data_IF_287215081911
#
_entry.id   IF_287215081911
#
_cell.length_a   1.000
_cell.length_b   1.000
_cell.length_c   1.000
_cell.angle_alpha   90.00
_cell.angle_beta   90.00
_cell.angle_gamma   90.00
#
_symmetry.space_group_name_H-M   'P 1'
#
loop_
_entity.id
_entity.type
_entity.pdbx_description
1 polymer ?
#
# COMPACT_ATOMS: atom_id res chain seq x y z
N UNK A 1 -40.56 -6.31 -74.16
CA UNK A 1 -40.47 -6.62 -72.92
C UNK A 1 -38.85 -7.04 -72.81
N UNK A 2 -38.14 -5.90 -72.48
CA UNK A 2 -36.64 -6.14 -71.69
C UNK A 2 -37.05 -6.58 -70.20
N UNK A 3 -35.79 -7.33 -70.14
CA UNK A 3 -35.72 -8.08 -68.75
C UNK A 3 -34.13 -7.95 -68.68
N UNK A 4 -34.20 -6.78 -67.75
CA UNK A 4 -32.76 -6.13 -67.23
C UNK A 4 -32.21 -6.96 -66.04
N UNK A 5 -31.09 -7.76 -66.39
CA UNK A 5 -30.26 -8.42 -65.31
C UNK A 5 -29.96 -7.10 -64.34
N UNK A 6 -30.00 -7.88 -63.39
CA UNK A 6 -29.14 -6.82 -62.22
C UNK A 6 -27.73 -6.77 -62.32
N UNK A 7 -27.16 -5.87 -62.17
CA UNK A 7 -25.49 -5.50 -62.01
C UNK A 7 -25.27 -6.29 -61.32
N UNK A 8 -24.06 -7.29 -61.47
CA UNK A 8 -23.41 -7.60 -60.13
C UNK A 8 -22.33 -7.15 -59.00
N UNK A 9 -22.97 -6.56 -58.10
CA UNK A 9 -22.38 -6.67 -57.43
C UNK A 9 -20.75 -7.11 -56.70
N UNK A 10 -19.73 -6.49 -57.71
CA UNK A 10 -18.23 -6.83 -57.50
C UNK A 10 -18.23 -6.45 -55.92
N UNK A 11 -18.30 -7.26 -55.71
CA UNK A 11 -17.64 -7.15 -53.41
C UNK A 11 -16.17 -7.51 -53.81
N UNK A 12 -15.79 -5.94 -53.50
CA UNK A 12 -14.60 -5.23 -53.47
C UNK A 12 -13.99 -6.43 -52.13
N UNK A 13 -12.83 -7.44 -52.39
CA UNK A 13 -12.38 -8.08 -51.38
C UNK A 13 -11.86 -6.87 -50.48
N UNK A 14 -12.58 -6.71 -49.03
CA UNK A 14 -11.81 -6.14 -48.03
C UNK A 14 -10.80 -6.81 -47.79
N UNK A 15 -9.44 -6.12 -47.88
CA UNK A 15 -8.30 -6.97 -47.48
C UNK A 15 -8.38 -7.35 -45.96
N UNK A 16 -8.89 -8.51 -45.88
CA UNK A 16 -8.84 -8.65 -44.67
C UNK A 16 -7.20 -8.72 -43.69
N UNK A 17 -7.12 -7.83 -43.12
CA UNK A 17 -6.18 -8.11 -42.17
C UNK A 17 -5.77 -9.53 -41.34
N UNK A 18 -4.85 -10.16 -41.84
CA UNK A 18 -4.53 -11.59 -41.72
C UNK A 18 -4.91 -11.55 -40.39
N UNK A 19 -5.13 -12.52 -39.28
CA UNK A 19 -4.75 -12.80 -37.83
C UNK A 19 -3.09 -12.73 -37.37
N UNK A 20 -2.68 -12.68 -38.08
CA UNK A 20 -1.09 -12.26 -38.25
C UNK A 20 -0.33 -10.66 -38.25
N UNK A 21 -1.20 -10.25 -38.65
CA UNK A 21 -1.14 -8.46 -38.69
C UNK A 21 -1.55 -7.47 -37.44
N UNK A 22 -0.97 -7.65 -36.62
CA UNK A 22 -1.36 -7.35 -35.01
C UNK A 22 -1.83 -5.78 -35.41
N UNK A 23 -2.86 -5.16 -35.26
CA UNK A 23 -3.58 -4.03 -35.43
C UNK A 23 -2.48 -3.42 -34.46
N UNK A 24 -1.86 -1.60 -35.00
CA UNK A 24 -1.38 -0.68 -34.06
C UNK A 24 -2.23 -0.86 -32.75
N UNK A 25 -3.00 -0.24 -32.54
CA UNK A 25 -3.89 -0.77 -31.43
C UNK A 25 -3.54 -1.79 -30.16
N UNK A 26 -3.67 -2.94 -31.02
CA UNK A 26 -3.43 -4.22 -30.15
C UNK A 26 -2.12 -4.53 -29.91
N UNK A 27 -1.03 -4.07 -30.65
CA UNK A 27 0.55 -3.81 -29.62
C UNK A 27 0.65 -2.72 -29.10
N UNK A 28 0.09 -1.68 -29.08
CA UNK A 28 0.31 -0.77 -27.78
C UNK A 28 -0.55 -0.89 -26.82
N UNK A 29 -1.74 -2.05 -26.96
CA UNK A 29 -2.64 -3.01 -25.51
C UNK A 29 -1.55 -3.81 -24.98
N UNK A 30 -0.54 -4.48 -25.96
CA UNK A 30 0.30 -5.68 -25.03
C UNK A 30 1.53 -5.25 -24.40
N UNK A 31 1.60 -4.18 -25.24
CA UNK A 31 3.02 -3.17 -24.71
C UNK A 31 2.80 -2.49 -23.53
N UNK A 32 1.83 -1.53 -23.73
CA UNK A 32 1.28 -0.84 -22.25
C UNK A 32 0.79 -2.16 -21.15
N UNK A 33 0.19 -2.82 -21.13
CA UNK A 33 -0.23 -4.01 -20.53
C UNK A 33 1.00 -4.55 -19.92
N UNK A 34 2.15 -4.94 -20.79
CA UNK A 34 3.22 -5.30 -20.09
C UNK A 34 3.85 -4.65 -19.15
N UNK A 35 4.46 -3.25 -19.80
CA UNK A 35 4.81 -1.98 -18.72
C UNK A 35 3.63 -1.94 -17.40
N UNK A 36 2.54 -1.91 -17.60
CA UNK A 36 2.01 -1.99 -16.26
C UNK A 36 2.04 -2.93 -15.43
N UNK A 37 1.94 -4.31 -16.16
CA UNK A 37 2.67 -5.48 -15.22
C UNK A 37 3.72 -5.52 -14.78
N UNK A 38 4.56 -5.17 -15.49
CA UNK A 38 6.34 -4.81 -14.89
C UNK A 38 6.32 -3.52 -13.76
N UNK A 39 5.24 -2.73 -13.81
CA UNK A 39 5.18 -1.13 -13.03
C UNK A 39 4.26 -1.93 -11.71
N UNK A 40 3.51 -3.04 -11.44
CA UNK A 40 2.73 -3.58 -10.37
C UNK A 40 3.80 -4.40 -9.76
N UNK A 41 4.70 -5.63 -10.55
CA UNK A 41 5.61 -6.28 -9.75
C UNK A 41 6.94 -5.62 -9.01
N UNK A 42 7.16 -4.72 -9.62
CA UNK A 42 8.32 -3.50 -9.43
C UNK A 42 7.81 -3.10 -7.89
N UNK A 43 6.65 -2.31 -8.34
CA UNK A 43 5.66 -1.95 -6.83
C UNK A 43 5.94 -2.63 -5.63
N UNK A 44 5.69 -3.69 -5.85
CA UNK A 44 5.27 -4.89 -4.30
C UNK A 44 7.03 -5.76 -3.71
N UNK A 45 7.87 -5.42 -5.00
CA UNK A 45 9.09 -6.17 -4.77
C UNK A 45 10.68 -4.96 -4.37
N UNK A 46 9.84 -3.55 -4.57
CA UNK A 46 10.74 -2.28 -3.96
C UNK A 46 10.60 -2.53 -2.37
N UNK A 47 11.93 -2.26 -2.30
CA UNK A 47 11.50 -2.51 -0.67
C UNK A 47 11.66 -1.14 0.15
N UNK A 48 11.86 -0.03 -0.66
CA UNK A 48 11.18 1.52 -0.48
C UNK A 48 10.23 1.93 -0.58
N UNK A 49 9.25 2.52 0.35
CA UNK A 49 8.20 2.79 0.23
C UNK A 49 7.50 3.81 -0.74
N UNK A 50 8.53 4.93 -0.36
CA UNK A 50 8.22 6.38 -1.58
C UNK A 50 8.23 5.86 -3.14
N UNK A 51 9.32 4.71 -3.38
CA UNK A 51 9.49 4.27 -5.40
C UNK A 51 8.18 3.51 -5.12
N UNK A 52 7.63 2.31 -4.25
CA UNK A 52 7.02 1.35 -4.33
C UNK A 52 5.33 2.64 -4.72
N UNK A 53 5.41 3.42 -4.34
CA UNK A 53 4.01 4.55 -4.41
C UNK A 53 4.24 4.94 -5.80
N UNK A 54 5.51 5.65 -6.52
CA UNK A 54 5.75 5.82 -7.33
C UNK A 54 5.67 4.89 -8.59
N UNK A 55 5.36 3.79 -8.15
CA UNK A 55 5.78 2.58 -9.45
C UNK A 55 4.06 1.94 -9.46
N UNK A 56 3.78 2.41 -8.54
CA UNK A 56 2.01 2.07 -8.21
C UNK A 56 1.10 3.30 -9.14
N UNK A 57 1.77 4.24 -9.20
CA UNK A 57 1.28 5.69 -10.08
C UNK A 57 0.98 4.95 -11.50
N UNK A 58 2.28 4.93 -11.86
CA UNK A 58 2.89 4.05 -13.45
C UNK A 58 1.88 3.05 -14.02
N UNK A 59 1.52 2.18 -12.51
CA UNK A 59 0.65 0.91 -13.23
C UNK A 59 -0.71 1.32 -12.99
N UNK A 60 -1.34 2.29 -12.19
CA UNK A 60 -2.79 2.64 -12.31
C UNK A 60 -2.81 3.21 -13.16
N UNK A 61 -1.92 4.16 -13.90
CA UNK A 61 -2.10 4.71 -15.47
C UNK A 61 -1.93 4.16 -16.30
N UNK A 62 -0.82 3.48 -16.63
CA UNK A 62 -0.85 2.05 -17.79
C UNK A 62 -2.49 1.93 -17.99
N UNK A 63 -3.06 1.02 -16.59
CA UNK A 63 -4.73 1.08 -16.61
C UNK A 63 -5.39 1.75 -17.28
N UNK A 64 -5.23 2.89 -16.87
CA UNK A 64 -6.57 4.54 -17.22
C UNK A 64 -6.07 4.50 -19.09
N UNK A 65 -4.60 3.79 -19.70
CA UNK A 65 -4.62 3.93 -20.57
C UNK A 65 -5.14 2.49 -21.18
N UNK A 66 -4.76 1.41 -20.86
CA UNK A 66 -5.87 0.14 -21.33
C UNK A 66 -7.04 0.66 -21.53
N UNK A 67 -7.70 0.90 -20.41
CA UNK A 67 -9.29 1.45 -20.84
C UNK A 67 -9.54 2.34 -21.85
N UNK A 68 -8.67 3.53 -22.24
CA UNK A 68 -9.00 4.13 -23.40
C UNK A 68 -8.76 3.28 -24.45
N UNK A 69 -7.32 2.26 -25.13
CA UNK A 69 -7.81 1.43 -25.77
C UNK A 69 -8.87 0.30 -25.96
N UNK A 70 -9.58 0.27 -25.01
CA UNK A 70 -10.84 -0.55 -24.51
C UNK A 70 -12.10 0.20 -24.94
N UNK A 71 -11.80 1.14 -25.53
CA UNK A 71 -12.70 2.14 -25.79
C UNK A 71 -13.52 2.78 -24.10
N UNK A 72 -13.37 2.38 -22.91
CA UNK A 72 -13.29 2.75 -21.52
C UNK A 72 -13.38 4.34 -21.41
N UNK A 73 -13.69 5.27 -22.00
CA UNK A 73 -13.47 6.71 -21.74
C UNK A 73 -13.86 7.08 -20.54
N UNK A 74 -14.95 6.57 -20.11
CA UNK A 74 -15.57 7.35 -18.66
C UNK A 74 -14.52 6.55 -17.71
N UNK A 75 -14.10 5.22 -17.82
CA UNK A 75 -13.47 4.64 -16.70
C UNK A 75 -12.24 5.10 -16.79
N UNK A 76 -11.30 4.99 -18.15
CA UNK A 76 -10.12 5.76 -17.84
C UNK A 76 -9.93 7.42 -17.12
N UNK A 77 -11.13 8.17 -17.09
CA UNK A 77 -10.97 8.97 -16.58
C UNK A 77 -11.20 9.38 -15.18
N UNK A 78 -12.48 8.47 -14.63
CA UNK A 78 -12.92 8.28 -13.06
C UNK A 78 -11.46 7.42 -12.44
N UNK A 79 -10.53 6.77 -13.41
CA UNK A 79 -9.20 6.13 -13.32
C UNK A 79 -8.54 6.92 -12.72
N UNK A 80 -8.42 7.99 -13.47
CA UNK A 80 -7.24 8.60 -12.90
C UNK A 80 -7.93 9.66 -12.23
N UNK A 81 -8.48 10.37 -12.02
CA UNK A 81 -9.15 11.00 -10.76
C UNK A 81 -9.24 10.82 -9.79
N UNK A 82 -9.80 9.35 -9.45
CA UNK A 82 -9.99 8.81 -8.17
C UNK A 82 -8.45 8.17 -7.94
N UNK A 83 -8.09 7.01 -8.65
CA UNK A 83 -6.81 6.35 -8.49
C UNK A 83 -5.38 7.09 -8.10
N UNK A 84 -5.43 7.56 -9.40
CA UNK A 84 -3.91 8.06 -9.30
C UNK A 84 -4.39 9.85 -8.54
N UNK A 85 -5.46 10.61 -8.61
CA UNK A 85 -5.47 12.10 -8.33
C UNK A 85 -5.91 12.06 -6.78
N UNK A 86 -6.75 11.07 -6.60
CA UNK A 86 -7.12 10.97 -4.73
C UNK A 86 -6.09 9.96 -4.08
N UNK A 87 -6.40 8.58 -4.22
CA UNK A 87 -6.11 7.79 -3.33
C UNK A 87 -4.55 7.21 -3.33
N UNK A 88 -4.07 7.40 -4.41
CA UNK A 88 -2.17 7.31 -4.38
C UNK A 88 -1.49 8.66 -3.71
N UNK A 89 -2.47 10.00 -3.65
CA UNK A 89 -2.14 11.52 -3.58
C UNK A 89 -1.78 11.49 -2.30
N UNK A 90 -3.08 10.89 -1.56
CA UNK A 90 -3.01 10.62 -0.32
C UNK A 90 -2.52 9.43 0.37
N UNK A 91 -2.21 8.18 -0.18
CA UNK A 91 -1.28 7.79 0.45
C UNK A 91 0.15 7.80 0.58
N UNK A 92 0.59 9.24 -0.70
CA UNK A 92 1.84 9.44 -0.75
C UNK A 92 1.85 10.73 0.66
N UNK A 93 1.15 11.04 0.49
CA UNK A 93 0.90 12.10 1.59
C UNK A 93 1.36 11.00 3.38
N UNK A 94 0.41 10.33 3.27
CA UNK A 94 0.24 9.63 4.84
C UNK A 94 2.16 8.95 4.83
N UNK A 95 2.08 8.61 3.80
CA UNK A 95 3.49 7.71 4.06
C UNK A 95 4.58 8.84 4.05
N UNK A 96 4.40 9.91 3.47
CA UNK A 96 5.70 11.21 4.11
C UNK A 96 5.16 11.72 5.33
N UNK A 97 3.95 11.96 5.55
CA UNK A 97 4.36 12.41 7.21
C UNK A 97 4.54 11.27 8.14
N UNK A 98 4.42 9.94 7.78
CA UNK A 98 4.78 8.86 8.94
C UNK A 98 6.20 8.19 8.87
N UNK A 99 6.75 9.09 8.40
CA UNK A 99 8.49 9.74 8.69
C UNK A 99 8.99 7.98 7.39
N UNK A 100 7.96 7.20 6.66
CA UNK A 100 8.20 5.97 6.72
C UNK A 100 9.90 5.78 5.85
N UNK A 101 9.82 4.40 6.35
CA UNK A 101 12.00 4.49 6.45
C UNK A 101 12.70 4.31 5.43
N UNK A 102 13.51 5.51 5.14
CA UNK A 102 13.95 5.80 3.12
C UNK A 102 14.86 5.25 3.53
N UNK A 103 15.45 3.79 3.65
CA UNK A 103 16.53 2.78 4.33
C UNK A 103 15.64 1.55 3.43
N UNK A 104 16.42 0.35 4.01
CA UNK A 104 15.96 -1.07 3.50
C UNK A 104 15.25 -1.61 4.69
N UNK A 105 13.84 -1.97 4.63
CA UNK A 105 13.17 -2.43 6.21
C UNK A 105 13.55 -3.58 6.21
N UNK A 106 14.01 -4.28 7.37
CA UNK A 106 14.64 -5.39 7.22
C UNK A 106 13.29 -6.61 7.87
N UNK A 107 12.44 -6.14 8.72
CA UNK A 107 11.43 -6.43 8.93
C UNK A 107 9.98 -6.79 7.79
N UNK A 108 10.25 -5.91 6.29
CA UNK A 108 9.22 -6.12 5.53
C UNK A 108 9.86 -7.50 4.80
N UNK A 109 10.78 -8.44 5.51
CA UNK A 109 10.93 -9.63 4.91
C UNK A 109 10.23 -10.81 5.35
N UNK A 110 9.20 -11.75 5.04
CA UNK A 110 9.18 -13.01 6.00
C UNK A 110 9.77 -13.97 5.05
N UNK A 111 10.59 -14.48 6.11
CA UNK A 111 11.57 -15.84 5.86
C UNK A 111 11.31 -17.09 4.60
N UNK A 112 9.48 -16.83 4.64
CA UNK A 112 8.38 -17.72 3.80
C UNK A 112 8.69 -17.14 2.13
N UNK A 113 9.08 -16.65 1.74
CA UNK A 113 9.23 -15.78 0.33
C UNK A 113 8.66 -17.22 -0.77
N UNK A 114 9.24 -18.37 -0.45
CA UNK A 114 9.50 -19.62 -1.59
C UNK A 114 8.30 -20.06 -1.20
N UNK A 115 7.06 -19.23 -0.28
CA UNK A 115 5.71 -20.21 -0.30
C UNK A 115 4.78 -19.27 -0.64
N UNK A 116 4.97 -17.72 -0.26
CA UNK A 116 4.28 -16.83 -0.53
C UNK A 116 4.38 -16.66 -2.09
N UNK A 117 5.44 -16.95 -2.78
CA UNK A 117 5.76 -17.61 -4.40
C UNK A 117 4.97 -18.50 -4.83
N UNK A 118 5.18 -19.77 -4.33
CA UNK A 118 4.26 -20.22 -4.88
C UNK A 118 2.80 -20.23 -4.63
N UNK A 119 2.18 -19.52 -3.61
CA UNK A 119 0.68 -19.69 -3.74
C UNK A 119 0.30 -18.35 -4.45
N UNK A 120 0.66 -17.38 -4.91
CA UNK A 120 0.72 -16.29 -5.76
C UNK A 120 0.87 -16.41 -7.21
N UNK A 121 2.03 -17.97 -7.42
CA UNK A 121 1.99 -18.57 -8.95
C UNK A 121 0.77 -19.59 -9.28
N UNK A 122 0.43 -20.25 -7.57
CA UNK A 122 -0.27 -21.05 -7.91
C UNK A 122 -1.97 -20.40 -8.22
N UNK A 123 -1.87 -18.99 -7.40
CA UNK A 123 -3.19 -18.44 -7.72
C UNK A 123 -3.42 -17.59 -9.17
N UNK A 124 -2.22 -17.56 -9.65
CA UNK A 124 -2.11 -17.14 -10.71
C UNK A 124 -2.51 -17.57 -12.29
N UNK A 125 -1.86 -19.07 -12.00
CA UNK A 125 -2.43 -19.78 -13.32
C UNK A 125 -3.66 -20.74 -12.84
N UNK A 126 -4.01 -20.33 -11.47
CA UNK A 126 -5.54 -21.02 -11.63
C UNK A 126 -6.54 -19.79 -11.86
N UNK A 127 -6.34 -18.46 -11.81
CA UNK A 127 -7.06 -17.58 -12.53
C UNK A 127 -6.85 -17.73 -13.97
N UNK A 128 -5.99 -17.70 -14.59
CA UNK A 128 -5.50 -18.15 -16.13
C UNK A 128 -6.27 -19.03 -16.45
N UNK A 129 -6.90 -20.15 -15.99
CA UNK A 129 -7.38 -21.44 -16.17
C UNK A 129 -8.54 -20.98 -15.88
N UNK A 130 -9.50 -20.18 -15.43
CA UNK A 130 -10.40 -20.31 -14.96
C UNK A 130 -11.30 -18.80 -16.38
N UNK A 131 -10.15 -17.72 -16.51
CA UNK A 131 -10.67 -17.17 -17.33
C UNK A 131 -10.50 -17.49 -19.02
N UNK A 132 -9.57 -18.37 -18.99
CA UNK A 132 -9.54 -19.08 -20.16
C UNK A 132 -10.71 -20.22 -20.75
N UNK A 133 -11.07 -20.86 -19.49
CA UNK A 133 -11.92 -22.08 -19.67
C UNK A 133 -13.15 -21.23 -19.64
N UNK A 134 -13.53 -20.04 -19.53
CA UNK A 134 -14.57 -19.25 -19.01
C UNK A 134 -14.95 -18.77 -20.72
N UNK A 135 -13.62 -17.93 -21.10
CA UNK A 135 -14.05 -17.40 -22.19
C UNK A 135 -13.85 -18.34 -23.47
N UNK A 136 -13.26 -19.27 -23.52
CA UNK A 136 -12.67 -19.83 -24.83
C UNK A 136 -14.32 -20.47 -25.63
N UNK A 137 -15.25 -20.65 -25.07
CA UNK A 137 -16.87 -21.00 -25.56
C UNK A 137 -17.44 -19.95 -26.17
N UNK A 138 -17.11 -18.21 -25.04
CA UNK A 138 -17.87 -17.49 -25.38
C UNK A 138 -17.60 -16.59 -26.48
N UNK A 139 -19.00 -16.39 -27.69
CA UNK A 139 -18.65 -15.30 -28.35
C UNK A 139 -19.14 -14.06 -28.09
N UNK A 140 -18.65 -12.91 -28.67
CA UNK A 140 -18.79 -11.75 -27.73
C UNK A 140 -19.39 -11.12 -29.32
N UNK A 141 -20.65 -10.90 -29.43
CA UNK A 141 -21.33 -10.24 -30.07
C UNK A 141 -20.57 -8.27 -30.40
N UNK A 142 -20.08 -7.73 -31.24
CA UNK A 142 -19.37 -7.28 -31.45
C UNK A 142 -20.76 -6.06 -32.05
N UNK A 143 -21.65 -5.63 -32.58
CA UNK A 143 -21.82 -5.31 -33.68
C UNK A 143 -23.10 -4.18 -32.72
N UNK A 144 -23.02 -4.44 -30.97
CA UNK A 144 -23.83 -3.75 -30.10
C UNK A 144 -22.85 -2.19 -30.02
N UNK A 145 -24.45 -1.44 -29.66
CA UNK A 145 -23.98 -0.39 -29.57
C UNK A 145 -22.29 0.35 -28.88
N UNK A 146 -21.51 1.04 -28.85
CA UNK A 146 -20.32 1.36 -28.20
C UNK A 146 -20.54 1.76 -27.02
N UNK A 147 -20.04 0.49 -25.74
CA UNK A 147 -20.15 0.51 -24.48
C UNK A 147 -18.91 1.23 -23.75
N UNK A 148 -19.35 2.14 -22.72
CA UNK A 148 -18.20 3.00 -22.90
C UNK A 148 -18.37 4.70 -22.49
N UNK A 149 -19.71 4.70 -23.39
CA UNK A 149 -19.86 6.25 -23.16
C UNK A 149 -20.50 6.84 -21.94
N UNK A 150 -20.30 7.94 -21.53
CA UNK A 150 -20.63 8.88 -20.14
C UNK A 150 -22.26 8.56 -20.30
N UNK A 151 -22.72 9.18 -21.50
CA UNK A 151 -24.46 8.99 -21.23
C UNK A 151 -24.79 7.16 -21.34
N UNK A 152 -24.48 6.24 -21.44
CA UNK A 152 -24.73 4.94 -21.17
C UNK A 152 -24.24 4.68 -19.88
N UNK A 153 -23.31 5.13 -19.49
CA UNK A 153 -22.72 4.35 -18.20
C UNK A 153 -23.75 5.14 -16.94
N UNK A 154 -24.16 6.75 -17.11
CA UNK A 154 -24.83 7.30 -16.07
C UNK A 154 -26.27 6.91 -16.55
N UNK A 155 -26.81 6.56 -17.58
CA UNK A 155 -28.26 5.62 -18.14
C UNK A 155 -28.47 4.50 -17.03
N UNK A 156 -27.14 3.63 -17.39
CA UNK A 156 -27.63 2.62 -16.02
C UNK A 156 -27.39 2.54 -14.57
N UNK A 157 -26.57 3.64 -14.27
CA UNK A 157 -26.45 4.40 -12.85
C UNK A 157 -27.38 4.24 -12.25
N UNK A 158 -28.48 5.13 -13.05
CA UNK A 158 -29.32 5.67 -12.34
C UNK A 158 -30.68 5.21 -12.36
N UNK A 159 -30.85 4.22 -13.51
CA UNK A 159 -32.06 3.41 -14.15
C UNK A 159 -31.85 2.06 -13.18
N UNK A 160 -30.62 0.98 -13.45
CA UNK A 160 -30.52 -0.45 -12.76
C UNK A 160 -29.79 -0.05 -11.26
N UNK A 161 -28.89 0.94 -10.99
CA UNK A 161 -27.93 0.58 -9.97
C UNK A 161 -28.64 1.88 -9.06
N UNK A 162 -29.80 2.33 -8.54
CA UNK A 162 -30.05 3.48 -7.92
C UNK A 162 -29.87 2.70 -6.74
N UNK A 163 -29.91 1.57 -6.48
CA UNK A 163 -29.92 1.09 -4.67
C UNK A 163 -28.23 0.82 -4.50
N UNK A 164 -27.43 0.47 -5.31
CA UNK A 164 -25.93 0.20 -4.56
C UNK A 164 -25.44 1.88 -4.91
N UNK A 165 -26.08 2.96 -5.73
CA UNK A 165 -25.81 3.98 -5.57
C UNK A 165 -25.94 4.93 -4.25
N UNK A 166 -27.33 5.40 -3.88
CA UNK A 166 -27.95 5.55 -2.55
C UNK A 166 -26.74 4.79 -1.55
N UNK A 167 -26.50 3.30 -1.73
CA UNK A 167 -25.97 2.68 -0.83
C UNK A 167 -24.31 3.59 -0.55
N UNK A 168 -23.51 3.91 -2.09
CA UNK A 168 -22.22 4.41 -1.84
C UNK A 168 -22.57 5.94 -1.13
N UNK A 169 -23.44 6.80 -1.86
CA UNK A 169 -23.45 7.78 -0.85
C UNK A 169 -23.35 7.57 0.51
N UNK A 170 -24.11 7.25 1.04
CA UNK A 170 -24.37 6.67 2.43
C UNK A 170 -22.72 6.70 2.91
N UNK A 171 -22.24 5.35 2.29
CA UNK A 171 -20.98 5.15 2.70
C UNK A 171 -19.54 6.24 2.49
N UNK A 172 -19.81 7.24 1.39
CA UNK A 172 -19.34 8.05 1.74
C UNK A 172 -19.29 9.72 2.66
N UNK A 173 -20.21 9.11 2.90
CA UNK A 173 -20.84 10.13 3.79
C UNK A 173 -20.32 10.10 5.38
N UNK A 174 -20.47 8.32 5.76
CA UNK A 174 -19.68 7.74 6.95
C UNK A 174 -18.45 7.62 6.22
N UNK A 175 -17.84 7.30 5.55
CA UNK A 175 -16.28 7.84 5.59
C UNK A 175 -15.53 9.07 6.13
N UNK A 176 -16.31 10.42 5.43
CA UNK A 176 -16.07 11.56 5.64
C UNK A 176 -16.41 11.70 7.21
N UNK A 177 -17.42 11.03 7.72
CA UNK A 177 -17.51 11.20 9.05
C UNK A 177 -16.42 10.82 10.31
N UNK A 178 -16.27 9.26 9.51
CA UNK A 178 -15.30 8.40 9.98
C UNK A 178 -13.50 8.62 9.71
N UNK A 179 -13.19 10.16 9.06
CA UNK A 179 -12.19 10.60 8.58
C UNK A 179 -11.96 11.76 9.78
N UNK A 180 -12.88 12.93 9.53
CA UNK A 180 -13.08 13.66 10.71
C UNK A 180 -12.96 13.33 12.48
N UNK A 181 -13.92 12.55 12.56
CA UNK A 181 -13.88 12.24 13.78
C UNK A 181 -12.36 11.32 14.12
N UNK A 182 -11.98 10.85 13.22
CA UNK A 182 -10.39 10.04 13.56
C UNK A 182 -9.16 10.88 13.60
N UNK A 183 -9.64 12.05 12.94
CA UNK A 183 -8.19 13.12 12.56
C UNK A 183 -8.43 13.86 13.77
N UNK A 184 -9.55 14.05 14.67
CA UNK A 184 -9.98 15.14 15.99
C UNK A 184 -8.90 14.75 16.86
N UNK A 185 -7.55 15.55 17.08
CA UNK A 185 -6.63 15.28 18.49
C UNK A 185 -8.02 15.51 19.56
N UNK A 186 -7.36 15.38 20.47
CA UNK A 186 -8.21 15.17 21.94
C UNK A 186 -7.07 16.00 22.37
N UNK A 187 -7.41 17.33 22.68
CA UNK A 187 -6.97 18.29 23.78
C UNK A 187 -7.78 18.00 25.03
N UNK A 188 -6.83 16.86 25.59
CA UNK A 188 -7.30 16.57 27.05
C UNK A 188 -6.51 16.31 28.16
N UNK A 189 -6.48 17.19 28.73
CA UNK A 189 -6.06 17.26 30.62
C UNK A 189 -4.06 17.42 30.68
N UNK A 190 -4.15 18.62 30.59
CA UNK A 190 -2.54 19.46 31.58
C UNK A 190 -3.92 20.31 32.39
N UNK A 191 -3.97 19.99 33.37
CA UNK A 191 -4.39 21.56 33.82
C UNK A 191 -5.19 21.70 35.02
N UNK A 192 -5.55 20.56 36.55
CA UNK A 192 -5.82 20.22 37.48
C UNK A 192 -5.85 19.61 38.44
N UNK A 193 -4.24 19.00 38.20
CA UNK A 193 -3.80 18.65 39.67
C UNK A 193 -3.47 19.88 40.92
N UNK A 194 -4.55 20.47 41.63
CA UNK A 194 -4.45 21.41 42.53
C UNK A 194 -4.28 20.41 43.87
N UNK A 195 -2.74 21.01 43.99
CA UNK A 195 -1.71 20.60 45.09
C UNK A 195 -2.80 21.28 46.75
N UNK A 196 -3.15 20.56 47.09
CA UNK A 196 -3.68 20.96 48.32
C UNK A 196 -2.78 19.79 49.54
N UNK A 197 -1.98 20.41 49.71
CA UNK A 197 -0.86 19.89 51.09
C UNK A 197 -0.78 20.72 51.57
N UNK A 198 -1.56 20.68 52.22
CA UNK A 198 -1.33 21.83 54.03
C UNK A 198 -1.16 21.12 55.11
N UNK A 199 0.10 20.54 54.95
CA UNK A 199 0.52 20.12 56.34
C UNK A 199 0.07 21.24 57.79
N UNK A 200 -0.58 20.78 58.69
CA UNK A 200 -0.51 21.66 59.35
C UNK A 200 0.20 21.19 61.10
N UNK A 201 1.05 21.47 60.99
CA UNK A 201 1.99 21.19 62.44
C UNK A 201 1.37 20.63 63.51
N UNK A 202 2.32 19.08 64.02
CA UNK A 202 1.76 18.57 65.57
C UNK A 202 3.45 19.41 65.87
N UNK A 203 2.15 19.73 67.45
CA UNK A 203 3.03 18.92 68.90
C UNK A 203 4.62 19.90 69.40
N UNK A 204 4.56 21.08 70.01
CA UNK A 204 5.53 21.28 70.99
C UNK A 204 5.06 20.74 72.57
N UNK A 205 6.10 19.52 73.10
CA UNK A 205 6.22 19.14 74.14
C UNK A 205 7.72 18.85 74.57
N UNK A 206 7.84 19.84 75.80
CA UNK A 206 9.07 19.89 76.53
C UNK A 206 9.75 18.55 77.17
N UNK A 207 11.24 18.15 77.16
CA UNK A 207 11.62 17.05 78.25
C UNK A 207 13.12 17.23 78.43
N UNK A 208 13.89 17.43 79.34
CA UNK A 208 15.05 17.10 79.54
C UNK A 208 15.47 16.04 80.15
N UNK A 209 16.48 15.90 79.49
CA UNK A 209 17.75 14.80 80.05
C UNK A 209 18.83 14.99 79.78
N UNK A 210 20.14 14.70 80.80
CA UNK A 210 21.26 14.41 81.19
C UNK A 210 22.29 13.86 80.81
N UNK A 211 23.61 13.50 80.69
CA UNK A 211 24.67 12.32 80.98
C UNK A 211 25.13 12.47 79.42
N UNK A 212 26.33 11.21 79.37
CA UNK A 212 27.28 11.09 80.36
C UNK A 212 28.90 10.59 78.99
N UNK A 213 29.93 10.97 79.48
CA UNK A 213 31.01 9.98 79.44
C UNK A 213 31.36 9.14 77.96
N UNK A 214 32.80 9.31 77.62
CA UNK A 214 33.77 8.59 77.13
C UNK A 214 33.91 7.35 76.90
N UNK A 215 34.88 6.71 75.87
CA UNK A 215 35.61 5.47 76.37
C UNK A 215 36.25 5.05 74.63
N UNK A 216 37.22 5.70 73.80
CA UNK A 216 38.49 4.47 73.78
C UNK A 216 38.39 2.68 73.73
N UNK A 217 39.35 2.90 73.00
CA UNK A 217 39.76 1.10 72.25
C UNK A 217 39.72 1.47 70.52
N UNK A 218 41.20 1.56 70.32
CA UNK A 218 42.08 0.89 70.36
C UNK A 218 41.79 -0.74 69.95
N UNK A 219 42.83 -1.22 68.74
CA UNK A 219 43.24 -2.23 68.43
C UNK A 219 43.86 -2.55 66.97
N UNK A 220 45.57 -3.04 67.41
CA UNK A 220 46.27 -2.62 65.81
C UNK A 220 47.06 -4.11 65.95
N UNK A 221 47.42 -4.46 64.12
CA UNK A 221 48.43 -5.42 64.20
C UNK A 221 47.59 -6.31 63.54
N UNK A 222 48.29 -7.61 62.49
CA UNK A 222 49.51 -7.34 61.97
C UNK A 222 49.38 -8.67 61.04
N UNK A 223 50.01 -8.30 59.97
CA UNK A 223 51.04 -9.10 58.56
C UNK A 223 49.93 -9.96 57.79
N UNK A 224 50.35 -10.66 56.51
CA UNK A 224 51.61 -10.90 56.14
C UNK A 224 51.58 -11.38 54.67
N UNK A 225 52.63 -10.81 53.69
CA UNK A 225 52.78 -11.35 52.82
C UNK A 225 51.39 -11.65 51.08
N UNK A 226 51.87 -11.40 49.95
CA UNK A 226 52.98 -11.39 49.11
C UNK A 226 52.38 -12.17 47.82
N UNK A 227 53.31 -11.37 46.55
CA UNK A 227 53.16 -12.04 45.16
C UNK A 227 51.64 -11.70 44.56
N UNK A 228 51.63 -10.38 43.21
CA UNK A 228 52.83 -10.41 42.34
C UNK A 228 52.59 -11.90 41.17
N UNK A 229 51.84 -11.24 39.86
CA UNK A 229 51.96 -10.48 39.11
C UNK A 229 51.28 -11.21 37.55
N UNK A 230 50.97 -10.25 36.40
CA UNK A 230 50.37 -10.81 35.47
C UNK A 230 51.61 -11.16 34.14
N UNK A 231 51.10 -12.14 33.65
CA UNK A 231 51.94 -12.40 32.44
C UNK A 231 51.23 -12.49 30.99
N UNK A 232 51.90 -12.09 30.16
CA UNK A 232 51.18 -11.40 28.95
C UNK A 232 50.97 -12.83 27.94
N UNK A 233 50.27 -12.48 26.73
CA UNK A 233 50.65 -13.20 25.54
C UNK A 233 50.64 -12.10 23.98
N UNK A 234 51.41 -11.67 22.88
CA UNK A 234 50.90 -11.87 21.90
C UNK A 234 51.40 -12.82 21.03
N UNK A 235 51.04 -13.86 20.39
CA UNK A 235 51.78 -14.02 19.35
C UNK A 235 51.09 -14.59 17.97
N UNK A 236 50.51 -13.77 16.97
CA UNK A 236 51.44 -14.03 15.43
C UNK A 236 50.62 -14.79 14.53
N UNK A 237 50.05 -14.54 13.59
CA UNK A 237 49.86 -14.99 12.44
C UNK A 237 50.14 -16.34 11.63
N UNK A 238 48.93 -16.96 10.87
CA UNK A 238 49.21 -17.72 9.92
C UNK A 238 48.31 -17.58 8.40
N UNK A 239 48.94 -17.75 7.62
CA UNK A 239 48.59 -17.68 6.27
C UNK A 239 48.40 -19.00 6.03
N UNK A 240 46.90 -18.74 5.07
CA UNK A 240 46.47 -19.73 3.78
C UNK A 240 45.40 -18.87 3.40
#
# INVERSE_FOLDING_TARGET
MLHAAPPLVSSAAGDHPGFLSPSGVEIAFLLVGLATLGAAVITVTTRQLVHAALWLVVALGGLAVEYLLLTAEFIAWVQVLIYVGSIVVLLLFGLMLTRAPIGRSPDADSGNRWVALGVALASAAALVWVVVDAFRTTWIDLDGPAQGSTRVTGAFLFRNWVLPFEALSVLLLAALVGAIVLSRKRDTDTGTGTGTSQDAATDTGTGTGTGKDAGTGQDAGTDTTGRTGPTGAPGKGEKR
#
